data_IF_719546133799
#
_entry.id   IF_719546133799
#
_cell.length_a   1.000
_cell.length_b   1.000
_cell.length_c   1.000
_cell.angle_alpha   90.00
_cell.angle_beta   90.00
_cell.angle_gamma   90.00
#
_symmetry.space_group_name_H-M   'P 1'
#
loop_
_entity.id
_entity.type
_entity.pdbx_description
1 polymer ?
#
# COMPACT_ATOMS: atom_id res chain seq x y z
N UNK A 1 -12.62 -40.88 -7.28
CA UNK A 1 -11.73 -39.97 -7.10
C UNK A 1 -11.69 -38.65 -7.70
N UNK A 2 -13.22 -37.87 -7.08
CA UNK A 2 -13.71 -36.27 -7.44
C UNK A 2 -12.30 -35.63 -7.27
N UNK A 3 -11.72 -34.98 -8.52
CA UNK A 3 -10.77 -33.71 -8.90
C UNK A 3 -11.61 -32.34 -8.23
N UNK A 4 -12.24 -32.15 -7.12
CA UNK A 4 -12.59 -30.78 -6.45
C UNK A 4 -11.55 -29.74 -6.75
N UNK A 5 -11.26 -29.26 -8.47
CA UNK A 5 -10.93 -28.41 -8.66
C UNK A 5 -11.30 -27.58 -8.01
N UNK A 6 -11.27 -26.83 -6.95
CA UNK A 6 -11.73 -25.80 -6.28
C UNK A 6 -12.00 -24.29 -7.39
N UNK A 7 -13.43 -23.81 -8.02
CA UNK A 7 -13.47 -23.01 -8.54
C UNK A 7 -13.71 -21.86 -7.70
N UNK A 8 -12.40 -21.05 -7.53
CA UNK A 8 -12.27 -20.07 -6.77
C UNK A 8 -12.81 -18.57 -7.77
N UNK A 9 -13.57 -17.98 -7.47
CA UNK A 9 -14.05 -16.99 -8.25
C UNK A 9 -12.69 -16.10 -9.04
N UNK A 10 -12.35 -16.01 -9.94
CA UNK A 10 -11.40 -15.05 -10.65
C UNK A 10 -11.31 -13.53 -9.64
N UNK A 11 -10.71 -13.56 -9.03
CA UNK A 11 -10.56 -12.49 -8.02
C UNK A 11 -10.06 -11.27 -8.75
N UNK A 12 -11.13 -10.03 -8.48
CA UNK A 12 -10.69 -9.13 -9.67
C UNK A 12 -9.44 -8.38 -9.16
N UNK A 13 -8.45 -8.02 -10.44
CA UNK A 13 -6.90 -7.76 -10.87
C UNK A 13 -6.74 -7.17 -9.54
N UNK A 14 -5.45 -7.27 -8.88
CA UNK A 14 -5.24 -6.12 -7.68
C UNK A 14 -4.63 -4.76 -8.60
N UNK A 15 -4.55 -4.14 -7.81
CA UNK A 15 -4.02 -2.83 -8.29
C UNK A 15 -3.23 -2.18 -6.92
N UNK A 16 -1.99 -1.92 -7.04
CA UNK A 16 -0.59 -1.29 -6.37
C UNK A 16 -0.27 -0.12 -6.84
N UNK A 17 -0.13 1.21 -6.44
CA UNK A 17 0.50 2.23 -6.54
C UNK A 17 1.84 2.22 -5.32
N UNK A 18 2.46 2.16 -6.29
CA UNK A 18 3.89 3.04 -5.79
C UNK A 18 4.21 4.28 -5.80
N UNK A 19 4.77 4.91 -4.56
CA UNK A 19 5.09 6.26 -4.36
C UNK A 19 6.52 6.24 -4.41
N UNK A 20 7.18 7.04 -5.18
CA UNK A 20 9.15 7.10 -5.27
C UNK A 20 8.89 8.62 -4.45
N UNK A 21 10.10 8.65 -3.76
CA UNK A 21 10.66 10.07 -3.14
C UNK A 21 11.97 9.85 -3.22
N UNK A 22 12.03 10.92 -4.03
CA UNK A 22 13.60 11.25 -4.26
C UNK A 22 14.46 12.10 -3.15
N UNK A 23 15.38 11.50 -1.95
CA UNK A 23 15.75 12.03 -1.34
C UNK A 23 17.12 12.04 -1.31
N UNK A 24 17.09 13.75 -0.51
CA UNK A 24 18.59 13.81 -0.31
C UNK A 24 20.07 12.33 0.42
N UNK A 25 21.30 12.69 0.20
CA UNK A 25 22.18 12.00 1.11
C UNK A 25 22.59 10.79 0.62
N UNK A 26 22.97 10.26 1.42
CA UNK A 26 23.90 9.15 0.45
C UNK A 26 23.04 7.97 0.19
N UNK A 27 21.89 7.32 1.47
CA UNK A 27 21.26 6.34 1.27
C UNK A 27 19.51 6.60 1.33
N UNK A 28 19.12 7.24 2.48
CA UNK A 28 17.96 7.06 3.03
C UNK A 28 17.44 8.60 3.53
N UNK A 29 17.98 9.73 2.67
CA UNK A 29 17.40 11.18 2.93
C UNK A 29 17.83 11.77 4.51
N UNK A 30 18.09 12.62 4.33
CA UNK A 30 18.49 13.20 5.83
C UNK A 30 16.83 13.41 6.78
N UNK A 31 17.38 13.19 7.72
CA UNK A 31 16.21 12.91 9.10
C UNK A 31 14.90 13.97 8.57
N UNK A 32 15.31 14.74 8.62
CA UNK A 32 13.91 16.15 8.17
C UNK A 32 13.48 15.55 6.91
N UNK A 33 13.69 15.08 6.06
CA UNK A 33 13.16 14.39 4.73
C UNK A 33 12.54 12.87 5.16
N UNK A 34 13.03 12.33 5.82
CA UNK A 34 12.44 11.18 6.14
C UNK A 34 11.18 11.14 7.09
N UNK A 35 11.26 12.17 7.96
CA UNK A 35 9.85 12.72 9.05
C UNK A 35 8.61 12.93 8.07
N UNK A 36 9.14 13.78 6.69
CA UNK A 36 7.96 14.31 5.76
C UNK A 36 7.32 12.87 5.21
N UNK A 37 8.24 11.96 4.17
CA UNK A 37 7.81 10.55 3.70
C UNK A 37 6.96 9.94 4.97
N UNK A 38 6.73 9.66 6.37
CA UNK A 38 6.50 9.50 7.61
C UNK A 38 4.94 10.20 7.62
N UNK A 39 4.95 11.69 7.63
CA UNK A 39 3.78 12.44 7.30
C UNK A 39 2.69 12.19 6.06
N UNK A 40 3.45 11.66 4.45
CA UNK A 40 2.58 11.74 3.57
C UNK A 40 2.14 10.15 3.88
N UNK A 41 2.80 8.94 4.32
CA UNK A 41 2.30 8.05 4.44
C UNK A 41 0.75 7.90 5.59
N UNK A 42 1.14 8.73 6.63
CA UNK A 42 0.43 9.07 7.71
C UNK A 42 -1.48 9.83 6.68
N UNK A 43 -0.51 10.26 6.04
CA UNK A 43 -1.66 11.33 5.28
C UNK A 43 -2.61 10.34 4.24
N UNK A 44 -2.16 9.50 3.35
CA UNK A 44 -2.11 8.61 2.60
C UNK A 44 -2.99 7.35 3.15
N UNK A 45 -2.60 6.95 4.45
CA UNK A 45 -3.37 5.85 5.38
C UNK A 45 -5.04 6.70 5.77
N UNK A 46 -4.53 7.77 6.44
CA UNK A 46 -5.88 8.24 6.74
C UNK A 46 -6.82 8.58 5.42
N UNK A 47 -6.54 9.00 4.41
CA UNK A 47 -7.77 8.69 3.42
C UNK A 47 -8.09 7.97 2.54
N UNK A 48 -7.15 7.16 2.60
CA UNK A 48 -7.41 4.94 2.55
C UNK A 48 -8.55 4.81 3.39
N UNK A 49 -8.15 5.29 4.76
CA UNK A 49 -9.31 4.17 5.55
C UNK A 49 -10.33 5.30 5.37
N UNK A 50 -10.52 6.53 5.12
CA UNK A 50 -11.71 7.29 5.05
C UNK A 50 -12.54 6.88 3.51
N UNK A 51 -11.93 6.72 2.62
CA UNK A 51 -12.00 6.38 1.42
C UNK A 51 -12.68 4.81 1.77
N UNK A 52 -12.48 4.10 2.23
CA UNK A 52 -12.75 2.23 2.44
C UNK A 52 -12.20 1.67 0.95
N UNK A 53 -10.76 2.21 0.86
CA UNK A 53 -10.55 1.38 -0.80
C UNK A 53 -9.23 1.19 -0.65
N UNK A 54 -8.76 0.64 0.60
CA UNK A 54 -7.75 -0.79 0.17
C UNK A 54 -6.68 -0.49 1.76
N UNK A 55 -5.82 -0.55 1.68
CA UNK A 55 -4.44 -0.77 2.97
C UNK A 55 -3.45 0.09 2.15
N UNK A 56 -2.48 0.87 2.98
CA UNK A 56 -1.46 1.05 2.84
C UNK A 56 0.03 0.27 3.35
N UNK A 57 0.62 -0.44 2.70
CA UNK A 57 1.66 -1.22 3.23
C UNK A 57 2.93 0.19 3.33
N UNK A 58 4.24 0.14 3.99
CA UNK A 58 4.78 1.13 4.05
C UNK A 58 6.06 -0.03 4.51
N UNK A 59 6.85 -0.42 3.71
CA UNK A 59 7.83 -1.26 3.72
C UNK A 59 9.19 0.29 4.06
N UNK A 60 9.86 0.15 5.09
CA UNK A 60 10.80 0.90 6.06
C UNK A 60 11.81 1.44 4.45
N UNK A 61 12.17 0.71 3.94
CA UNK A 61 12.77 0.92 2.85
C UNK A 61 12.18 1.60 1.54
N UNK A 62 10.79 1.21 1.00
CA UNK A 62 10.05 2.12 -0.23
C UNK A 62 9.05 1.54 0.20
N UNK A 63 8.13 3.02 0.01
CA UNK A 63 6.80 3.16 0.14
C UNK A 63 5.52 2.76 -0.56
N UNK A 64 4.50 2.49 -0.17
CA UNK A 64 3.11 2.03 -1.00
C UNK A 64 2.85 1.08 -1.72
N UNK A 65 2.16 -0.08 -1.37
CA UNK A 65 1.61 -0.81 -2.14
C UNK A 65 0.26 -0.71 -1.47
N UNK A 66 -1.05 -0.33 -2.82
CA UNK A 66 -2.53 -0.98 -1.80
C UNK A 66 -2.95 -2.21 -2.22
N UNK A 67 -3.93 -2.82 -1.12
CA UNK A 67 -4.15 -3.89 -1.55
C UNK A 67 -5.62 -4.60 -1.40
N UNK A 68 -6.14 -4.98 -1.98
CA UNK A 68 -7.51 -5.62 -1.88
C UNK A 68 -8.88 -4.82 -1.63
N UNK A 69 -10.09 -5.68 -2.00
CA UNK A 69 -11.47 -5.24 -1.81
C UNK A 69 -12.08 -4.87 -0.47
N UNK A 70 -13.15 -3.72 -0.47
CA UNK A 70 -13.81 -3.41 0.39
C UNK A 70 -14.69 -4.54 0.95
N UNK A 71 -14.50 -5.31 1.79
CA UNK A 71 -15.64 -6.37 2.00
C UNK A 71 -16.02 -5.69 3.84
N UNK A 72 -17.13 -5.58 4.17
CA UNK A 72 -17.99 -4.73 5.07
C UNK A 72 -19.52 -4.24 4.72
N UNK A 73 -20.38 -5.05 4.73
CA UNK A 73 -21.62 -4.86 5.27
C UNK A 73 -22.65 -4.05 4.37
#
# INVERSE_FOLDING_TARGET
>A
MQNVLFDLPDEAPEHAVIARFQLGGDEFGEPDQRSLVFEAERSIGAAVAAAGVGEVDGNEWSAIAWSRPFTGC
#
